data_IF_144007071428
#
_entry.id   IF_144007071428
#
_cell.length_a   1.000
_cell.length_b   1.000
_cell.length_c   1.000
_cell.angle_alpha   90.00
_cell.angle_beta   90.00
_cell.angle_gamma   90.00
#
_symmetry.space_group_name_H-M   'P 1'
#
loop_
_entity.id
_entity.type
_entity.pdbx_description
1 polymer ?
#
# COMPACT_ATOMS: atom_id res chain seq x y z
N UNK A 1 16.20 -8.39 5.29
CA UNK A 1 15.54 -7.06 4.39
C UNK A 1 15.08 -7.90 2.51
N UNK A 2 14.32 -7.45 2.15
CA UNK A 2 13.93 -7.96 0.47
C UNK A 2 15.01 -6.81 -0.01
N UNK A 3 15.87 -7.55 -1.31
CA UNK A 3 16.86 -6.54 -1.82
C UNK A 3 16.64 -6.48 -3.33
N UNK A 4 16.20 -7.98 -3.79
CA UNK A 4 15.97 -7.86 -5.36
C UNK A 4 14.84 -7.57 -5.55
N UNK A 5 14.60 -6.55 -7.09
CA UNK A 5 13.85 -6.52 -7.60
C UNK A 5 12.74 -7.69 -8.10
N UNK A 6 11.66 -7.37 -7.88
CA UNK A 6 10.73 -8.16 -8.03
C UNK A 6 9.39 -8.18 -9.05
N UNK A 7 9.78 -9.01 -10.53
CA UNK A 7 9.14 -8.18 -11.56
C UNK A 7 7.54 -8.89 -11.15
N UNK A 8 6.49 -8.47 -10.96
CA UNK A 8 4.66 -8.94 -11.16
C UNK A 8 4.27 -8.23 -12.59
N UNK A 9 3.41 -9.07 -12.71
CA UNK A 9 2.74 -9.30 -14.20
C UNK A 9 1.38 -8.10 -13.72
N UNK A 10 1.10 -7.88 -12.75
CA UNK A 10 -0.37 -7.07 -12.18
C UNK A 10 -0.23 -5.83 -11.97
N UNK A 11 -0.87 -5.14 -11.97
CA UNK A 11 -1.07 -3.78 -11.10
C UNK A 11 -1.18 -3.78 -9.52
N UNK A 12 -0.49 -3.19 -8.76
CA UNK A 12 -0.22 -3.71 -7.42
C UNK A 12 -1.01 -2.07 -6.52
N UNK A 13 -1.80 -2.55 -6.08
CA UNK A 13 -2.09 -0.73 -5.11
C UNK A 13 -1.83 -1.42 -3.56
N UNK A 14 -0.54 -0.65 -2.73
CA UNK A 14 -0.41 -0.69 -1.50
C UNK A 14 -1.34 0.18 -0.85
N UNK A 15 -1.94 0.10 0.55
CA UNK A 15 -2.85 1.14 1.52
C UNK A 15 -1.60 0.58 2.98
N UNK A 16 -1.68 2.28 3.09
CA UNK A 16 -0.93 2.31 4.41
C UNK A 16 -1.27 3.09 5.52
N UNK A 17 -1.61 2.71 6.73
CA UNK A 17 -2.23 3.76 7.29
C UNK A 17 -0.65 4.52 8.57
N UNK A 18 -0.70 6.22 8.55
CA UNK A 18 0.61 6.78 9.00
C UNK A 18 0.57 6.92 10.80
N UNK A 19 0.32 6.12 11.11
CA UNK A 19 -0.40 5.44 12.80
C UNK A 19 -0.06 4.51 12.63
N UNK A 20 0.40 3.49 11.94
CA UNK A 20 1.07 2.56 11.81
C UNK A 20 2.49 2.58 12.90
N UNK A 21 1.83 1.79 13.95
CA UNK A 21 3.22 1.57 14.96
C UNK A 21 3.81 -0.14 15.28
N UNK A 22 3.08 -1.05 13.93
CA UNK A 22 3.46 -2.31 13.92
C UNK A 22 4.36 -2.64 12.87
N UNK A 23 4.40 -1.56 11.77
CA UNK A 23 4.72 -1.73 10.18
C UNK A 23 5.17 0.06 9.78
N UNK A 24 6.18 0.04 9.36
CA UNK A 24 7.14 1.31 9.27
C UNK A 24 6.59 1.91 8.12
N UNK A 25 6.79 2.82 7.87
CA UNK A 25 6.09 3.49 6.15
C UNK A 25 7.44 3.01 5.50
N UNK A 26 8.72 3.20 5.99
CA UNK A 26 9.81 2.80 5.21
C UNK A 26 9.63 1.59 4.23
N UNK A 27 9.60 0.76 5.38
CA UNK A 27 9.46 -0.82 4.89
C UNK A 27 8.22 -1.17 3.93
N UNK A 28 7.51 0.23 3.69
CA UNK A 28 6.52 0.45 2.78
C UNK A 28 6.93 0.52 1.25
N UNK A 29 7.80 1.67 1.74
CA UNK A 29 8.28 2.61 0.16
C UNK A 29 9.24 1.53 -0.41
N UNK A 30 10.41 0.71 1.09
CA UNK A 30 11.13 -0.37 0.29
C UNK A 30 10.31 -1.18 -0.74
N UNK A 31 9.38 -2.19 -0.23
CA UNK A 31 8.49 -2.49 -1.34
C UNK A 31 8.30 -2.17 -2.27
N UNK A 32 7.78 -1.01 -1.86
CA UNK A 32 6.75 -0.19 -3.50
C UNK A 32 8.39 -0.08 -4.43
N UNK A 33 9.34 -0.03 -3.68
CA UNK A 33 10.64 0.33 -4.63
C UNK A 33 10.96 -1.23 -5.53
N UNK A 34 10.93 -2.29 -4.36
CA UNK A 34 11.04 -3.24 -5.18
C UNK A 34 10.43 -4.09 -5.85
N UNK A 35 8.72 -3.75 -6.28
CA UNK A 35 7.92 -4.10 -7.44
C UNK A 35 8.54 -3.50 -8.54
N UNK A 36 8.55 -4.26 -9.54
CA UNK A 36 9.05 -3.62 -10.73
C UNK A 36 7.72 -3.97 -11.41
N UNK A 37 6.56 -3.04 -11.47
CA UNK A 37 5.66 -2.72 -12.03
C UNK A 37 5.10 -1.45 -12.37
N UNK A 38 4.98 -0.62 -13.74
CA UNK A 38 4.79 0.55 -13.82
C UNK A 38 4.10 1.33 -13.09
N UNK A 39 2.44 -0.04 -12.90
CA UNK A 39 1.54 0.77 -12.05
C UNK A 39 1.25 0.16 -10.80
N UNK A 40 2.88 0.72 -10.17
CA UNK A 40 2.18 0.00 -8.53
C UNK A 40 2.27 1.05 -7.84
N UNK A 41 1.60 1.33 -6.89
CA UNK A 41 0.91 2.79 -6.05
C UNK A 41 0.55 2.47 -4.72
N UNK A 42 1.24 3.56 -3.80
CA UNK A 42 1.44 3.40 -2.58
C UNK A 42 -0.27 4.49 -1.94
N UNK A 43 -0.89 4.36 -1.30
CA UNK A 43 -1.87 5.25 -0.87
C UNK A 43 -1.52 5.50 0.87
N UNK A 44 -1.50 6.59 0.97
CA UNK A 44 -1.18 6.52 2.66
C UNK A 44 -2.27 7.69 2.79
N UNK A 45 -2.65 6.73 4.58
CA UNK A 45 -3.74 7.44 5.06
C UNK A 45 -3.01 8.18 6.17
N UNK A 46 -3.53 9.15 6.42
CA UNK A 46 -2.58 9.91 7.31
C UNK A 46 -3.16 9.53 8.79
N UNK A 47 -4.71 9.27 8.93
CA UNK A 47 -5.16 8.92 10.63
C UNK A 47 -5.36 7.19 10.61
N UNK A 48 -4.93 6.72 9.90
CA UNK A 48 -5.60 5.50 10.02
C UNK A 48 -4.10 4.56 10.83
N UNK A 49 -4.60 3.44 11.53
CA UNK A 49 -3.76 2.89 11.76
C UNK A 49 -3.41 1.34 11.24
N UNK A 50 -2.86 0.85 11.88
CA UNK A 50 -2.31 -0.57 11.21
C UNK A 50 -3.84 -1.60 11.15
N UNK A 51 -4.34 -1.40 11.09
CA UNK A 51 -6.05 -2.22 11.08
C UNK A 51 -6.32 -1.92 9.71
N UNK A 52 -6.45 -0.26 9.61
CA UNK A 52 -6.99 0.19 8.66
C UNK A 52 -8.26 0.24 8.15
N UNK A 53 -9.54 -0.28 9.59
CA UNK A 53 -10.55 -0.89 9.19
C UNK A 53 -11.76 0.37 9.91
N UNK A 54 -11.65 1.72 9.97
CA UNK A 54 -12.34 2.41 10.28
C UNK A 54 -13.31 2.58 8.87
N UNK A 55 -14.38 2.97 9.30
CA UNK A 55 -15.43 3.56 7.79
C UNK A 55 -14.77 4.38 6.65
N UNK A 56 -14.13 4.85 7.07
CA UNK A 56 -12.78 6.12 5.96
C UNK A 56 -12.12 4.88 5.24
N UNK A 57 -11.30 3.98 5.67
CA UNK A 57 -10.55 2.94 5.64
C UNK A 57 -11.14 2.28 4.60
N UNK A 58 -12.07 1.88 5.26
CA UNK A 58 -12.91 0.72 4.20
C UNK A 58 -13.44 1.15 2.78
N UNK A 59 -13.81 3.09 2.85
CA UNK A 59 -14.16 3.68 1.97
C UNK A 59 -12.61 3.47 0.85
N UNK A 60 -11.57 4.14 0.89
CA UNK A 60 -10.56 3.78 1.13
C UNK A 60 -10.45 2.47 -0.42
N UNK A 61 -10.33 1.65 0.77
CA UNK A 61 -10.20 -0.17 -0.08
C UNK A 61 -11.12 -0.30 -0.81
N UNK A 62 -12.49 0.33 -0.95
CA UNK A 62 -13.43 0.26 -2.01
C UNK A 62 -12.78 0.92 -3.19
N UNK A 63 -12.28 2.25 -3.23
CA UNK A 63 -12.40 3.15 -3.95
C UNK A 63 -11.45 2.69 -4.90
N UNK A 64 -10.03 2.06 -4.20
CA UNK A 64 -9.11 1.36 -4.81
C UNK A 64 -9.09 0.56 -5.69
N UNK A 65 -10.12 -0.57 -5.05
CA UNK A 65 -10.64 -1.83 -6.05
C UNK A 65 -11.38 -1.39 -7.45
N UNK A 66 -12.23 -0.32 -7.54
CA UNK A 66 -13.16 0.13 -8.35
C UNK A 66 -11.90 0.80 -9.35
N UNK A 67 -10.98 1.50 -9.03
CA UNK A 67 -9.55 1.93 -9.43
C UNK A 67 -9.27 0.97 -10.47
N UNK A 68 -9.05 -0.45 -10.12
CA UNK A 68 -8.20 -1.62 -10.16
C UNK A 68 -9.04 -2.33 -11.56
N UNK A 69 -10.16 -2.28 -11.82
CA UNK A 69 -11.18 -2.87 -12.45
C UNK A 69 -11.21 -1.70 -13.91
#
# INVERSE_FOLDING_TARGET
MLKKKIKIKCKVTLLYGLKDISVTLDSQIQLLNILSHSETTLIISKNSDHRMSSNYDLKILKDALLYML
#
